data_IF_156122675483
#
_entry.id   IF_156122675483
#
_cell.length_a   1.000
_cell.length_b   1.000
_cell.length_c   1.000
_cell.angle_alpha   90.00
_cell.angle_beta   90.00
_cell.angle_gamma   90.00
#
_symmetry.space_group_name_H-M   'P 1'
#
loop_
_entity.id
_entity.type
_entity.pdbx_description
1 polymer ?
#
# COMPACT_ATOMS: atom_id res chain seq x y z
N UNK A 1 6.29 -11.38 17.77
CA UNK A 1 5.74 -11.40 16.17
C UNK A 1 6.80 -11.78 15.26
N UNK A 2 6.75 -13.13 14.67
CA UNK A 2 7.43 -13.36 13.47
C UNK A 2 6.70 -13.57 12.11
N UNK A 3 7.85 -13.41 11.40
CA UNK A 3 7.50 -12.85 9.85
C UNK A 3 7.10 -14.89 9.06
N UNK A 4 6.05 -15.26 8.45
CA UNK A 4 5.77 -16.43 7.76
C UNK A 4 5.58 -16.31 6.52
N UNK A 5 5.32 -17.54 5.48
CA UNK A 5 4.78 -17.24 4.18
C UNK A 5 3.70 -17.21 4.21
N UNK A 6 3.13 -17.25 3.15
CA UNK A 6 1.82 -17.69 2.66
C UNK A 6 0.47 -16.49 2.32
N UNK A 7 0.65 -14.96 2.87
CA UNK A 7 0.66 -14.07 2.21
C UNK A 7 -1.10 -14.38 2.74
N UNK A 8 -2.02 -13.46 1.92
CA UNK A 8 -3.38 -13.81 2.50
C UNK A 8 -3.73 -14.75 2.89
N UNK A 9 -3.01 -15.91 2.46
CA UNK A 9 -3.93 -17.42 2.76
C UNK A 9 -3.01 -17.94 4.29
N UNK A 10 -2.25 -17.08 4.80
CA UNK A 10 -1.28 -17.51 6.06
C UNK A 10 -2.42 -17.60 7.05
N UNK A 11 -3.77 -16.92 7.26
CA UNK A 11 -4.76 -16.75 8.22
C UNK A 11 -5.63 -18.15 7.93
N UNK A 12 -5.75 -18.27 8.80
CA UNK A 12 -6.62 -19.32 8.96
C UNK A 12 -8.18 -19.54 7.90
N UNK A 13 -8.99 -20.41 7.23
CA UNK A 13 -10.18 -20.22 7.02
C UNK A 13 -9.97 -19.29 5.61
N UNK A 14 -8.91 -18.71 5.02
CA UNK A 14 -9.02 -17.74 3.88
C UNK A 14 -7.89 -18.59 2.80
N UNK A 15 -8.48 -18.66 1.49
CA UNK A 15 -8.03 -19.35 0.58
C UNK A 15 -8.06 -18.25 -0.47
N UNK A 16 -7.19 -18.16 -1.89
CA UNK A 16 -7.25 -16.77 -2.66
C UNK A 16 -7.03 -17.89 -4.05
N UNK A 17 -7.13 -16.96 -5.29
CA UNK A 17 -6.95 -17.58 -6.13
C UNK A 17 -6.80 -16.42 -7.73
N UNK A 18 -5.97 -16.37 -8.04
CA UNK A 18 -5.90 -15.28 -9.56
C UNK A 18 -5.66 -16.21 -11.30
N UNK A 19 -6.77 -15.72 -11.92
CA UNK A 19 -6.88 -16.09 -12.73
C UNK A 19 -6.50 -14.97 -14.63
N UNK A 20 -6.28 -15.57 -15.73
CA UNK A 20 -6.58 -14.88 -17.01
C UNK A 20 -7.71 -15.07 -17.05
N UNK A 21 -8.88 -14.21 -17.25
CA UNK A 21 -9.73 -14.09 -18.20
C UNK A 21 -10.00 -13.23 -18.95
N UNK A 22 -8.99 -12.41 -19.73
CA UNK A 22 -8.80 -11.94 -20.98
C UNK A 22 -9.19 -10.22 -21.19
N UNK A 23 -9.36 -9.36 -19.75
CA UNK A 23 -9.56 -7.95 -19.89
C UNK A 23 -8.36 -7.57 -20.24
N UNK A 24 -7.12 -8.20 -20.18
CA UNK A 24 -5.66 -7.95 -20.64
C UNK A 24 -5.39 -8.23 -21.94
N UNK A 25 -5.10 -7.78 -22.86
CA UNK A 25 -4.67 -8.54 -24.11
C UNK A 25 -3.57 -9.65 -24.03
N UNK A 26 -2.41 -9.39 -22.72
CA UNK A 26 -1.18 -10.02 -22.33
C UNK A 26 -2.01 -11.54 -21.63
N UNK A 27 -2.00 -12.60 -22.43
CA UNK A 27 -2.53 -14.00 -22.24
C UNK A 27 -1.50 -14.91 -21.10
N UNK A 28 -0.27 -13.97 -20.97
CA UNK A 28 0.70 -14.71 -19.38
C UNK A 28 0.43 -14.01 -18.28
N UNK A 29 -0.34 -12.93 -18.18
CA UNK A 29 -0.71 -12.07 -17.02
C UNK A 29 -2.03 -12.39 -16.76
N UNK A 30 -1.62 -12.52 -15.09
CA UNK A 30 -3.47 -12.86 -14.92
C UNK A 30 -4.01 -11.47 -14.44
N UNK A 31 -5.39 -11.57 -14.46
CA UNK A 31 -6.39 -9.97 -14.39
C UNK A 31 -7.95 -10.14 -13.64
N UNK A 32 -7.59 -11.39 -13.05
CA UNK A 32 -8.89 -11.40 -11.82
C UNK A 32 -8.03 -12.37 -11.05
N UNK A 33 -8.50 -11.67 -9.75
CA UNK A 33 -7.84 -11.97 -8.38
C UNK A 33 -9.08 -12.27 -7.48
N UNK A 34 -9.60 -13.66 -6.52
CA UNK A 34 -10.33 -13.69 -5.41
C UNK A 34 -9.76 -13.86 -4.56
N UNK A 35 -9.84 -12.98 -3.35
CA UNK A 35 -9.46 -13.69 -1.99
C UNK A 35 -10.84 -14.04 -1.54
N UNK A 36 -10.98 -15.58 -0.12
CA UNK A 36 -12.01 -16.09 0.12
C UNK A 36 -12.17 -16.21 1.81
N UNK A 37 -12.77 -15.97 2.11
CA UNK A 37 -12.83 -16.33 3.93
C UNK A 37 -14.47 -17.66 3.81
N UNK A 38 -13.96 -18.72 4.23
CA UNK A 38 -14.42 -19.83 4.60
C UNK A 38 -16.10 -19.39 5.60
N UNK A 39 -15.38 -18.05 6.59
CA UNK A 39 -17.01 -17.71 7.23
C UNK A 39 -17.34 -16.35 7.13
N UNK A 40 -18.47 -15.95 7.54
CA UNK A 40 -18.26 -14.57 7.40
C UNK A 40 -17.63 -13.60 8.35
N UNK A 41 -16.19 -12.69 7.83
CA UNK A 41 -15.50 -11.42 8.77
C UNK A 41 -15.81 -10.60 8.72
N UNK A 42 -15.58 -9.99 10.22
CA UNK A 42 -15.33 -8.44 10.08
C UNK A 42 -14.40 -7.61 9.39
N UNK A 43 -15.19 -6.48 8.58
CA UNK A 43 -14.97 -5.79 7.56
C UNK A 43 -14.59 -4.80 7.65
N UNK A 44 -13.07 -3.49 7.35
CA UNK A 44 -13.14 -2.46 7.65
C UNK A 44 -12.21 -2.12 6.33
N UNK A 45 -12.46 -0.75 6.04
CA UNK A 45 -11.89 -0.16 4.58
C UNK A 45 -11.65 1.25 4.51
N UNK A 46 -10.64 1.74 4.14
CA UNK A 46 -10.09 3.40 3.96
C UNK A 46 -10.21 3.15 1.82
N UNK A 47 -10.39 4.64 2.10
CA UNK A 47 -10.37 4.87 -0.02
C UNK A 47 -9.80 6.20 -0.56
N UNK A 48 -9.57 6.16 -1.26
CA UNK A 48 -8.77 7.04 -2.14
C UNK A 48 -9.77 8.53 -1.61
N UNK A 49 -9.07 9.89 -1.42
CA UNK A 49 -9.84 11.09 -1.09
C UNK A 49 -10.00 11.66 -2.57
N UNK A 50 -9.58 11.20 -3.95
CA UNK A 50 -9.62 11.62 -4.99
C UNK A 50 -11.21 11.94 -5.19
N UNK A 51 -11.88 13.14 -5.90
CA UNK A 51 -13.04 13.25 -6.22
C UNK A 51 -13.17 12.59 -7.40
N UNK A 52 -12.39 12.34 -8.39
CA UNK A 52 -12.77 11.18 -9.02
C UNK A 52 -12.93 10.03 -8.84
N UNK A 53 -14.26 9.11 -7.98
CA UNK A 53 -13.68 8.12 -8.08
C UNK A 53 -14.13 6.60 -8.97
N UNK A 54 -13.26 5.64 -8.60
CA UNK A 54 -13.63 4.28 -9.37
C UNK A 54 -14.95 4.23 -8.75
N UNK A 55 -16.31 3.65 -9.97
CA UNK A 55 -17.03 2.51 -8.95
C UNK A 55 -17.25 1.64 -8.18
N UNK A 56 -16.15 1.09 -7.76
CA UNK A 56 -16.35 0.02 -7.28
C UNK A 56 -15.84 0.36 -5.81
N UNK A 57 -15.52 1.29 -5.42
CA UNK A 57 -15.09 1.69 -4.00
C UNK A 57 -16.36 2.20 -3.62
N UNK A 58 -17.29 3.02 -4.72
CA UNK A 58 -19.07 2.78 -3.80
C UNK A 58 -19.28 1.76 -3.53
N UNK A 59 -19.57 1.00 -4.94
CA UNK A 59 -20.21 -0.80 -4.19
C UNK A 59 -19.67 -1.19 -2.95
N UNK A 60 -18.02 -1.54 -2.95
CA UNK A 60 -17.59 -1.59 -1.77
C UNK A 60 -17.76 -0.96 -0.33
N UNK A 61 -18.22 0.36 -0.45
CA UNK A 61 -18.65 1.23 0.81
C UNK A 61 -19.73 0.90 1.16
N UNK A 62 -20.96 0.60 0.21
CA UNK A 62 -22.22 0.34 0.68
C UNK A 62 -21.89 -1.10 0.99
N UNK A 63 -21.71 -2.25 0.37
CA UNK A 63 -21.71 -3.82 0.93
C UNK A 63 -21.06 -3.49 2.18
N UNK A 64 -20.15 -3.53 2.71
CA UNK A 64 -19.41 -3.54 3.89
C UNK A 64 -19.46 -2.63 4.79
N UNK A 65 -21.14 -1.93 4.67
CA UNK A 65 -21.46 -0.86 5.51
C UNK A 65 -22.40 -1.52 7.07
N UNK A 66 -22.24 -2.58 6.80
CA UNK A 66 -22.64 -3.19 8.05
C UNK A 66 -21.30 -4.13 8.93
N UNK A 67 -19.90 -3.44 8.44
CA UNK A 67 -18.94 -4.48 8.96
C UNK A 67 -18.93 -5.77 8.68
N UNK A 68 -19.03 -6.35 7.31
CA UNK A 68 -19.08 -7.58 7.07
C UNK A 68 -18.40 -7.61 5.80
N UNK A 69 -17.73 -8.68 5.39
CA UNK A 69 -17.16 -9.45 3.95
C UNK A 69 -16.68 -11.13 4.22
N UNK A 70 -17.07 -11.54 2.82
CA UNK A 70 -16.72 -12.60 2.56
C UNK A 70 -15.78 -13.60 1.79
N UNK A 71 -15.53 -12.18 0.48
CA UNK A 71 -14.90 -12.63 -0.36
C UNK A 71 -14.55 -10.85 -0.97
N UNK A 72 -13.09 -10.86 -1.84
CA UNK A 72 -13.03 -10.06 -2.43
C UNK A 72 -12.24 -10.58 -3.52
N UNK A 73 -12.59 -9.68 -4.68
CA UNK A 73 -12.47 -10.14 -6.29
C UNK A 73 -12.41 -8.63 -6.62
N UNK A 74 -11.32 -8.60 -7.39
CA UNK A 74 -10.66 -7.31 -8.25
C UNK A 74 -10.36 -8.16 -9.77
N UNK A 75 -10.39 -7.28 -10.53
CA UNK A 75 -10.07 -7.10 -12.26
C UNK A 75 -8.70 -6.12 -11.92
N UNK A 76 -8.15 -6.62 -12.82
CA UNK A 76 -6.66 -5.88 -13.54
C UNK A 76 -6.74 -5.38 -14.57
N UNK A 77 -6.41 -4.00 -15.74
CA UNK A 77 -6.54 -4.19 -16.63
C UNK A 77 -7.36 -2.67 -17.02
N UNK A 78 -8.30 -2.51 -16.13
CA UNK A 78 -9.40 -1.63 -16.48
C UNK A 78 -9.62 -1.10 -15.24
N UNK A 79 -9.89 0.01 -14.76
CA UNK A 79 -10.11 0.74 -13.32
C UNK A 79 -11.68 1.14 -13.04
N UNK A 80 -12.25 0.54 -14.03
CA UNK A 80 -13.78 1.21 -13.98
C UNK A 80 -14.38 2.37 -13.54
N UNK A 81 -13.71 2.99 -13.89
CA UNK A 81 -13.35 4.96 -13.74
C UNK A 81 -13.81 5.63 -14.77
N UNK A 82 -14.93 6.55 -14.12
CA UNK A 82 -15.30 7.54 -15.32
C UNK A 82 -16.27 6.89 -16.33
N UNK A 83 -16.59 5.59 -16.27
CA UNK A 83 -17.94 5.00 -17.01
C UNK A 83 -19.45 5.05 -16.51
N UNK A 84 -19.59 5.38 -17.33
CA UNK A 84 -21.13 5.27 -17.14
C UNK A 84 -22.36 4.34 -16.59
N UNK A 85 -21.63 3.14 -17.06
CA UNK A 85 -22.14 2.06 -16.19
C UNK A 85 -21.27 1.71 -15.29
N UNK A 86 -20.38 2.16 -14.62
CA UNK A 86 -19.26 1.69 -13.76
C UNK A 86 -20.15 0.63 -12.39
N UNK A 87 -20.83 1.65 -11.90
CA UNK A 87 -21.87 1.12 -10.84
C UNK A 87 -22.34 -0.36 -10.92
N UNK A 88 -23.14 -0.25 -11.97
CA UNK A 88 -23.90 -1.44 -12.49
C UNK A 88 -22.78 -2.62 -12.78
N UNK A 89 -21.54 -2.68 -13.46
CA UNK A 89 -20.64 -3.33 -13.72
C UNK A 89 -20.53 -3.99 -12.54
N UNK A 90 -19.58 -3.31 -11.33
CA UNK A 90 -18.95 -3.97 -10.20
C UNK A 90 -20.08 -4.34 -9.15
N UNK A 91 -21.51 -4.07 -9.52
CA UNK A 91 -22.29 -4.63 -8.86
C UNK A 91 -22.72 -6.04 -9.42
N UNK A 92 -21.78 -6.15 -10.41
CA UNK A 92 -22.88 -7.67 -11.40
C UNK A 92 -21.73 -8.62 -11.05
N UNK A 93 -20.43 -7.59 -10.99
CA UNK A 93 -19.07 -8.53 -10.49
C UNK A 93 -19.25 -9.38 -9.15
N UNK A 94 -19.85 -8.46 -7.91
CA UNK A 94 -20.14 -8.67 -6.94
C UNK A 94 -21.22 -10.03 -6.84
N UNK A 95 -22.12 -9.94 -7.76
CA UNK A 95 -23.28 -10.82 -7.99
C UNK A 95 -23.00 -12.17 -8.66
N UNK A 96 -22.37 -12.10 -9.63
CA UNK A 96 -21.49 -13.77 -10.41
C UNK A 96 -20.86 -14.37 -9.29
N UNK A 97 -19.77 -13.24 -8.43
CA UNK A 97 -19.68 -14.24 -7.01
C UNK A 97 -19.87 -14.51 -6.18
N UNK A 98 -20.78 -14.05 -5.83
CA UNK A 98 -21.94 -14.69 -4.79
C UNK A 98 -22.79 -15.44 -5.41
N UNK A 99 -23.27 -15.42 -6.31
CA UNK A 99 -23.55 -16.77 -6.87
C UNK A 99 -22.98 -18.00 -6.79
N UNK A 100 -21.85 -18.08 -7.58
CA UNK A 100 -20.13 -18.83 -7.68
C UNK A 100 -20.20 -19.88 -6.35
N UNK A 101 -20.14 -18.61 -4.85
CA UNK A 101 -19.57 -18.70 -3.87
C UNK A 101 -20.79 -19.26 -2.95
N UNK A 102 -21.82 -19.47 -3.31
CA UNK A 102 -23.40 -19.36 -2.71
C UNK A 102 -23.10 -18.52 -1.00
N UNK A 103 -22.28 -17.64 -1.27
CA UNK A 103 -22.91 -15.82 -0.34
C UNK A 103 -23.50 -14.64 -0.77
N UNK A 104 -23.94 -13.61 -0.03
CA UNK A 104 -24.87 -12.67 -0.15
C UNK A 104 -23.33 -11.81 -1.14
N UNK A 105 -24.15 -11.27 -2.28
CA UNK A 105 -23.85 -10.46 -3.14
C UNK A 105 -22.96 -9.34 -2.28
N UNK A 106 -23.86 -8.76 -0.97
CA UNK A 106 -23.25 -7.52 -0.36
C UNK A 106 -21.96 -7.86 0.76
N UNK A 107 -21.68 -9.22 0.42
CA UNK A 107 -20.92 -9.72 1.34
C UNK A 107 -19.19 -9.95 0.72
N UNK A 108 -19.55 -9.54 -0.62
CA UNK A 108 -18.03 -9.17 -1.45
C UNK A 108 -17.42 -7.61 -1.79
N UNK A 109 -15.98 -7.65 -1.37
CA UNK A 109 -15.63 -6.40 -1.76
C UNK A 109 -14.93 -6.38 -3.00
N UNK A 110 -15.31 -5.42 -3.87
CA UNK A 110 -14.85 -5.50 -5.69
C UNK A 110 -14.08 -4.04 -5.29
N UNK A 111 -13.28 -4.51 -6.37
CA UNK A 111 -11.99 -3.57 -6.73
C UNK A 111 -11.34 -3.37 -8.41
N UNK A 112 -11.11 -2.66 -8.74
CA UNK A 112 -10.64 -2.49 -10.17
C UNK A 112 -9.39 -1.59 -10.06
N UNK A 113 -8.70 -1.89 -11.22
CA UNK A 113 -7.61 -1.43 -11.43
C UNK A 113 -7.23 -1.34 -12.85
N UNK A 114 -6.26 -0.55 -13.37
CA UNK A 114 -5.61 -0.25 -14.93
C UNK A 114 -6.58 0.93 -15.74
N UNK A 115 -6.58 1.23 -16.61
CA UNK A 115 -6.94 2.04 -17.74
C UNK A 115 -8.40 3.05 -17.18
N UNK A 116 -8.23 4.18 -17.21
CA UNK A 116 -9.46 4.91 -16.45
C UNK A 116 -10.24 5.65 -18.33
N UNK A 117 -11.62 5.88 -18.38
CA UNK A 117 -12.31 6.31 -19.35
C UNK A 117 -12.77 5.12 -19.97
N UNK A 118 -12.30 3.46 -19.83
CA UNK A 118 -12.79 2.71 -20.90
C UNK A 118 -13.71 2.16 -20.39
N UNK A 119 -14.70 1.66 -20.80
CA UNK A 119 -16.06 0.48 -20.50
C UNK A 119 -15.36 -0.79 -20.27
N UNK A 120 -15.37 -1.16 -19.28
CA UNK A 120 -15.35 -2.69 -18.56
C UNK A 120 -16.25 -3.24 -19.04
N UNK A 121 -16.15 -4.42 -19.86
CA UNK A 121 -16.55 -5.12 -20.31
C UNK A 121 -17.09 -6.88 -18.89
N UNK A 122 -18.20 -7.09 -18.71
CA UNK A 122 -18.66 -7.97 -17.22
C UNK A 122 -18.18 -9.47 -18.24
N UNK A 123 -18.52 -9.76 -19.60
CA UNK A 123 -18.27 -11.52 -19.98
C UNK A 123 -16.83 -11.68 -20.10
N UNK A 124 -15.76 -11.68 -20.05
CA UNK A 124 -14.44 -12.02 -19.63
C UNK A 124 -14.66 -12.52 -18.41
N UNK A 125 -15.06 -11.38 -17.15
CA UNK A 125 -15.09 -11.69 -15.80
C UNK A 125 -16.58 -12.79 -15.24
N UNK A 126 -17.04 -13.03 -16.16
CA UNK A 126 -18.36 -13.53 -15.79
C UNK A 126 -17.93 -15.08 -16.16
N UNK A 127 -17.09 -15.19 -17.49
CA UNK A 127 -16.48 -16.46 -18.06
C UNK A 127 -14.89 -17.04 -17.19
N UNK A 128 -14.37 -16.29 -16.76
CA UNK A 128 -13.14 -16.60 -15.73
C UNK A 128 -13.54 -16.78 -14.48
N UNK A 129 -15.03 -16.65 -13.61
CA UNK A 129 -15.37 -16.84 -12.25
C UNK A 129 -14.92 -18.65 -12.10
N UNK A 130 -15.71 -19.31 -12.50
CA UNK A 130 -15.58 -21.05 -12.45
C UNK A 130 -14.04 -21.23 -12.48
N UNK A 131 -13.06 -20.75 -12.96
CA UNK A 131 -12.04 -21.58 -13.22
C UNK A 131 -11.21 -20.46 -11.55
N UNK A 132 -11.79 -19.19 -11.63
CA UNK A 132 -11.43 -18.56 -10.22
C UNK A 132 -11.57 -19.47 -9.00
N UNK A 133 -13.34 -19.33 -8.65
CA UNK A 133 -13.26 -19.99 -7.91
C UNK A 133 -13.14 -21.63 -7.71
N UNK A 134 -12.96 -22.42 -9.12
CA UNK A 134 -12.84 -23.97 -8.56
C UNK A 134 -11.09 -23.95 -8.83
N UNK A 135 -10.43 -23.28 -8.84
CA UNK A 135 -8.87 -22.61 -8.00
C UNK A 135 -8.51 -22.37 -6.68
N UNK A 136 -9.60 -22.21 -6.17
CA UNK A 136 -9.32 -21.58 -4.68
C UNK A 136 -8.46 -22.66 -4.02
N UNK A 137 -7.13 -22.15 -3.22
CA UNK A 137 -6.46 -22.69 -2.28
C UNK A 137 -5.44 -21.84 -1.89
N UNK A 138 -4.18 -22.13 -1.41
CA UNK A 138 -3.24 -21.31 -0.87
C UNK A 138 -2.09 -20.83 -1.95
N UNK A 139 -3.01 -19.68 -2.87
CA UNK A 139 -2.82 -19.10 -4.17
C UNK A 139 -2.43 -17.65 -3.89
N UNK A 140 -2.06 -17.09 -2.82
CA UNK A 140 -1.93 -15.39 -2.46
C UNK A 140 -1.06 -14.90 -3.37
N UNK A 141 0.11 -15.79 -3.93
CA UNK A 141 0.67 -15.34 -5.44
C UNK A 141 0.00 -15.00 -6.14
N UNK A 142 -0.90 -16.26 -6.76
CA UNK A 142 -1.61 -16.01 -8.09
C UNK A 142 -2.50 -14.74 -8.03
N UNK A 143 -3.18 -14.39 -6.98
CA UNK A 143 -4.27 -13.23 -6.00
C UNK A 143 -3.07 -11.91 -6.34
N UNK A 144 -2.24 -11.51 -6.20
CA UNK A 144 -1.25 -10.89 -5.88
C UNK A 144 -0.84 -10.57 -7.55
N UNK A 145 -0.59 -11.47 -7.74
CA UNK A 145 -0.10 -11.06 -9.35
C UNK A 145 -1.31 -10.80 -10.14
N UNK A 146 -2.62 -11.11 -10.18
CA UNK A 146 -4.38 -11.24 -10.69
C UNK A 146 -4.95 -9.50 -10.55
N UNK A 147 -3.98 -9.11 -9.54
CA UNK A 147 -4.02 -7.05 -8.89
C UNK A 147 -2.95 -6.60 -9.41
N UNK A 148 -1.94 -7.05 -10.08
CA UNK A 148 -1.02 -6.05 -10.63
C UNK A 148 -1.06 -5.24 -11.83
N UNK A 149 -0.49 -3.75 -12.09
CA UNK A 149 -0.56 -3.39 -13.43
C UNK A 149 0.68 -3.26 -13.99
N UNK A 150 1.42 -2.35 -13.79
CA UNK A 150 2.54 -2.01 -14.18
C UNK A 150 3.69 -2.41 -13.15
N UNK A 151 3.37 -3.13 -11.94
CA UNK A 151 4.04 -3.97 -11.33
C UNK A 151 4.94 -4.80 -11.41
N UNK A 152 6.30 -4.82 -11.37
CA UNK A 152 7.36 -6.14 -11.76
C UNK A 152 7.66 -6.98 -10.79
N UNK A 153 7.35 -5.99 -9.20
CA UNK A 153 7.89 -6.98 -8.08
C UNK A 153 6.22 -7.51 -6.97
N UNK A 154 5.85 -8.96 -7.12
CA UNK A 154 5.08 -9.60 -6.51
C UNK A 154 5.48 -8.51 -5.06
N UNK A 155 4.19 -8.38 -4.36
CA UNK A 155 4.54 -7.94 -2.56
C UNK A 155 3.05 -8.28 -1.92
N UNK A 156 3.98 -9.50 -1.01
CA UNK A 156 3.29 -9.76 0.06
C UNK A 156 4.11 -10.14 0.86
N UNK A 157 3.12 -10.07 2.21
CA UNK A 157 3.44 -10.58 3.78
C UNK A 157 2.76 -10.92 4.65
N UNK A 158 3.08 -11.98 5.22
CA UNK A 158 2.55 -12.39 6.40
C UNK A 158 3.13 -12.30 8.09
N UNK A 159 2.51 -12.52 9.13
CA UNK A 159 3.20 -12.42 10.57
C UNK A 159 2.49 -13.58 11.03
N UNK A 160 2.77 -14.14 12.28
CA UNK A 160 2.34 -15.09 13.44
C UNK A 160 2.49 -13.75 14.34
N UNK A 161 1.67 -13.85 15.30
CA UNK A 161 1.24 -12.97 16.34
C UNK A 161 0.95 -13.58 17.45
N UNK A 162 0.83 -13.60 18.65
CA UNK A 162 0.12 -13.94 20.08
C UNK A 162 -0.76 -13.04 20.20
N UNK A 163 -2.11 -12.98 20.31
CA UNK A 163 -3.09 -12.18 20.70
C UNK A 163 -3.82 -13.13 21.75
N UNK A 164 -4.13 -12.59 22.97
CA UNK A 164 -4.89 -13.16 23.97
C UNK A 164 -5.25 -14.43 24.26
N UNK A 165 -3.31 -14.85 24.66
CA UNK A 165 -2.66 -16.45 24.89
C UNK A 165 -3.54 -16.97 23.17
N UNK A 166 -3.47 -16.76 22.61
CA UNK A 166 -3.82 -17.50 20.84
C UNK A 166 -3.02 -16.68 20.11
N UNK A 167 -2.06 -17.85 19.42
CA UNK A 167 -1.75 -17.77 17.77
C UNK A 167 -2.10 -17.29 16.74
N UNK A 168 -2.56 -16.28 16.07
CA UNK A 168 -3.25 -15.69 15.03
C UNK A 168 -2.53 -15.16 14.26
N UNK A 169 -3.04 -15.53 12.58
CA UNK A 169 -1.83 -14.93 11.62
C UNK A 169 -2.36 -13.36 10.93
N UNK A 170 -1.96 -12.84 10.70
CA UNK A 170 -2.00 -11.35 9.59
C UNK A 170 -1.15 -11.80 8.36
N UNK A 171 -2.18 -11.12 6.86
CA UNK A 171 -0.81 -11.09 6.00
C UNK A 171 -1.82 -10.03 4.97
N UNK A 172 -0.76 -10.34 3.83
CA UNK A 172 -1.56 -9.18 2.81
C UNK A 172 -0.58 -9.17 2.10
N UNK A 173 -1.42 -8.61 0.71
CA UNK A 173 -0.83 -8.31 -0.63
C UNK A 173 -1.80 -7.01 -1.38
N UNK A 174 -0.35 -6.85 -2.08
CA UNK A 174 -0.57 -5.40 -2.76
C UNK A 174 -0.06 -4.78 -3.99
N UNK A 175 -0.64 -4.02 -4.74
CA UNK A 175 -0.45 -3.81 -5.97
C UNK A 175 -0.15 -2.18 -5.81
N UNK A 176 0.89 -1.46 -6.72
CA UNK A 176 0.74 -0.36 -6.51
C UNK A 176 2.48 -0.07 -7.16
N UNK A 177 2.74 0.65 -8.48
CA UNK A 177 3.92 1.20 -9.24
C UNK A 177 3.90 2.26 -9.54
N UNK A 178 2.80 3.08 -9.96
CA UNK A 178 2.52 4.42 -11.00
C UNK A 178 1.40 5.13 -9.82
N UNK A 179 1.23 6.60 -10.34
CA UNK A 179 -0.40 6.95 -9.85
C UNK A 179 0.13 6.69 -8.23
N UNK A 180 0.81 7.20 -7.32
CA UNK A 180 1.31 6.87 -5.92
C UNK A 180 1.70 8.10 -5.07
N UNK A 181 0.74 8.82 -4.59
CA UNK A 181 0.98 9.89 -3.65
C UNK A 181 -0.62 9.53 -2.69
N UNK A 182 -0.52 8.80 -1.88
CA UNK A 182 -1.74 8.85 -0.83
C UNK A 182 -2.10 9.96 -0.07
N UNK A 183 -3.64 10.51 -0.29
CA UNK A 183 -4.02 11.19 0.73
C UNK A 183 -5.43 10.31 1.27
N UNK A 184 -4.92 9.45 2.12
CA UNK A 184 -5.54 8.17 2.34
C UNK A 184 -6.07 7.57 1.42
N UNK A 185 -5.09 6.62 1.36
CA UNK A 185 -4.67 5.55 -0.09
C UNK A 185 -4.51 5.59 -1.62
N UNK A 186 -3.16 4.89 -1.87
CA UNK A 186 -2.95 5.46 -3.73
C UNK A 186 -2.47 3.86 -3.89
N UNK A 187 -3.14 2.95 -3.74
CA UNK A 187 -2.83 1.59 -4.44
C UNK A 187 -3.87 0.72 -4.05
N UNK A 188 -4.27 -0.61 -4.27
CA UNK A 188 -5.06 -1.57 -3.94
C UNK A 188 -3.94 -2.73 -3.30
N UNK A 189 -4.60 -2.71 -1.92
CA UNK A 189 -3.97 -3.64 -0.39
C UNK A 189 -5.24 -4.25 0.04
N UNK A 190 -5.13 -5.40 0.07
CA UNK A 190 -5.92 -6.13 0.62
C UNK A 190 -5.40 -7.43 1.35
N UNK A 191 -5.39 -7.59 3.30
CA UNK A 191 -5.21 -7.78 4.18
C UNK A 191 -6.14 -8.91 4.86
N UNK A 192 -5.61 -10.22 5.24
CA UNK A 192 -6.54 -11.06 6.14
C UNK A 192 -6.25 -10.99 7.31
N UNK A 193 -6.55 -11.88 8.33
CA UNK A 193 -6.29 -11.68 9.83
C UNK A 193 -7.34 -13.04 10.24
N UNK A 194 -7.03 -14.24 10.92
CA UNK A 194 -7.84 -15.14 12.00
C UNK A 194 -7.98 -14.39 12.85
N UNK A 195 -7.51 -13.46 13.28
CA UNK A 195 -7.89 -12.47 14.52
C UNK A 195 -9.30 -12.26 14.85
N UNK A 196 -9.86 -12.74 16.04
CA UNK A 196 -11.43 -12.04 16.50
C UNK A 196 -11.24 -10.59 16.82
N UNK A 197 -11.88 -9.85 15.85
CA UNK A 197 -11.86 -8.56 16.30
C UNK A 197 -12.94 -7.63 15.89
N UNK A 198 -14.00 -6.90 16.38
CA UNK A 198 -15.08 -6.57 15.70
C UNK A 198 -14.64 -5.45 14.68
N UNK A 199 -15.70 -4.92 13.66
CA UNK A 199 -15.33 -4.13 12.43
C UNK A 199 -15.14 -3.06 13.17
N UNK A 200 -15.93 -2.17 13.96
CA UNK A 200 -15.54 -1.03 15.13
C UNK A 200 -14.34 -0.76 15.30
N UNK A 201 -13.34 -1.75 15.90
CA UNK A 201 -12.18 -1.50 16.45
C UNK A 201 -11.23 -2.05 15.02
N UNK A 202 -11.49 -3.03 14.29
CA UNK A 202 -10.92 -3.33 12.88
C UNK A 202 -10.68 -2.01 12.18
N UNK A 203 -11.88 -0.98 11.83
CA UNK A 203 -12.03 -0.08 11.17
C UNK A 203 -11.11 1.44 12.31
N UNK A 204 -11.04 1.46 13.29
CA UNK A 204 -10.28 1.89 14.39
C UNK A 204 -8.59 2.31 13.73
N UNK A 205 -8.78 0.55 13.93
CA UNK A 205 -6.77 0.45 13.65
C UNK A 205 -6.50 0.55 12.47
N UNK A 206 -7.26 0.21 11.48
CA UNK A 206 -7.01 0.21 10.32
C UNK A 206 -6.97 2.26 9.98
N UNK A 207 -7.48 3.32 10.48
CA UNK A 207 -7.98 4.28 10.25
C UNK A 207 -6.67 5.23 10.99
N UNK A 208 -6.25 4.67 11.77
CA UNK A 208 -4.77 5.33 12.73
C UNK A 208 -3.83 4.61 11.64
N UNK A 209 -3.52 3.63 11.64
CA UNK A 209 -2.55 2.69 10.86
C UNK A 209 -1.94 3.43 9.25
N UNK A 210 -3.06 3.83 8.78
CA UNK A 210 -2.51 4.40 7.42
C UNK A 210 -2.06 5.68 7.13
N UNK A 211 -2.28 6.88 8.57
CA UNK A 211 -1.60 7.86 8.79
C UNK A 211 0.14 7.37 9.02
N UNK A 212 0.62 6.39 9.33
CA UNK A 212 1.90 6.72 9.59
C UNK A 212 2.33 5.27 8.26
N UNK A 213 1.54 4.95 7.78
CA UNK A 213 1.95 3.50 6.61
C UNK A 213 1.51 3.90 5.17
N UNK A 214 0.66 3.91 4.70
CA UNK A 214 0.59 3.88 3.09
C UNK A 214 0.05 5.75 2.41
N UNK A 215 -0.36 6.62 4.07
CA UNK A 215 -0.04 8.11 3.56
C UNK A 215 0.78 8.49 3.75
N UNK A 216 2.29 7.62 3.89
CA UNK A 216 3.48 8.28 3.95
C UNK A 216 4.70 7.53 2.78
N UNK A 217 4.12 6.94 1.74
CA UNK A 217 4.66 6.95 0.58
C UNK A 217 4.00 7.86 -0.44
N UNK A 218 4.94 7.90 -1.52
CA UNK A 218 5.16 8.28 -3.08
C UNK A 218 6.03 8.24 -3.73
N UNK A 219 5.31 7.84 -5.10
CA UNK A 219 6.10 7.56 -6.36
C UNK A 219 6.15 8.76 -7.24
N UNK A 220 5.19 9.66 -7.85
CA UNK A 220 4.80 10.41 -8.40
C UNK A 220 4.15 11.63 -8.69
N UNK A 221 3.46 12.06 -6.80
CA UNK A 221 3.15 13.02 -6.57
C UNK A 221 1.62 13.08 -6.69
N UNK A 222 1.21 11.75 -7.66
CA UNK A 222 -0.28 11.62 -8.12
C UNK A 222 -1.34 10.89 -7.38
N UNK A 223 -2.21 11.37 -7.04
CA UNK A 223 -3.34 10.83 -6.24
C UNK A 223 -4.71 9.78 -7.19
N UNK A 224 -4.61 8.26 -6.90
CA UNK A 224 -5.34 7.81 -8.12
C UNK A 224 -6.65 7.95 -7.67
N UNK A 225 -7.30 7.03 -8.30
CA UNK A 225 -8.88 7.41 -8.64
C UNK A 225 -9.99 5.98 -7.38
N UNK A 226 -8.82 4.99 -7.29
CA UNK A 226 -9.35 3.51 -7.24
C UNK A 226 -8.64 2.83 -5.75
N UNK A 227 -8.07 3.88 -4.95
CA UNK A 227 -7.34 3.02 -3.98
C UNK A 227 -8.12 2.76 -2.91
N UNK A 228 -7.75 1.89 -2.41
CA UNK A 228 -8.42 0.93 -1.26
C UNK A 228 -7.76 0.46 -0.46
N UNK A 229 -7.45 0.22 0.77
CA UNK A 229 -7.22 -1.01 1.58
C UNK A 229 -8.04 -1.83 2.55
N UNK A 230 -8.51 -2.65 2.53
CA UNK A 230 -9.53 -3.37 2.91
C UNK A 230 -8.51 -4.38 3.92
N UNK A 231 -9.65 -4.94 5.16
CA UNK A 231 -9.20 -5.88 5.95
C UNK A 231 -10.34 -6.63 6.04
N UNK A 232 -9.91 -8.03 6.37
CA UNK A 232 -10.89 -9.14 6.62
C UNK A 232 -10.37 -10.37 7.87
N UNK A 233 -11.03 -9.64 8.84
CA UNK A 233 -10.86 -10.48 9.77
C UNK A 233 -12.03 -11.72 10.04
N UNK A 234 -11.42 -13.01 10.16
CA UNK A 234 -12.37 -14.24 10.68
C UNK A 234 -12.60 -14.81 11.78
N UNK A 235 -12.06 -14.42 12.69
CA UNK A 235 -12.17 -14.85 14.10
C UNK A 235 -11.51 -16.31 14.39
N UNK A 236 -11.20 -17.16 13.23
CA UNK A 236 -10.37 -18.14 13.38
C UNK A 236 -9.45 -19.33 13.93
N UNK A 237 -8.91 -17.89 14.24
CA UNK A 237 -7.97 -17.71 15.01
C UNK A 237 -8.10 -18.16 16.99
N UNK A 238 -9.37 -17.90 17.16
CA UNK A 238 -10.06 -18.44 18.80
C UNK A 238 -9.82 -17.65 19.91
N UNK A 239 -9.14 -16.43 19.60
CA UNK A 239 -8.80 -15.61 20.89
C UNK A 239 -10.25 -14.58 21.12
N UNK A 240 -10.57 -13.97 22.47
CA UNK A 240 -11.66 -13.27 22.47
C UNK A 240 -11.88 -12.00 21.76
N UNK A 241 -12.59 -12.00 21.06
CA UNK A 241 -13.13 -11.04 20.17
C UNK A 241 -12.79 -9.63 20.89
N UNK A 242 -12.17 -9.08 20.39
CA UNK A 242 -11.24 -7.19 20.51
C UNK A 242 -12.61 -6.96 20.35
N UNK A 243 -13.36 -5.66 21.20
CA UNK A 243 -14.05 -4.98 21.31
C UNK A 243 -13.67 -3.85 22.17
N UNK A 244 -12.65 -3.59 22.34
CA UNK A 244 -12.69 -1.90 23.24
C UNK A 244 -10.89 -2.06 22.63
N UNK A 245 -10.53 -0.93 23.34
CA UNK A 245 -8.97 -0.47 23.39
C UNK A 245 -8.06 -1.21 24.93
N UNK A 246 -6.89 -1.82 24.70
CA UNK A 246 -6.05 -2.84 25.42
C UNK A 246 -5.25 -3.43 25.11
N UNK A 247 -4.25 -4.34 25.69
CA UNK A 247 -2.92 -4.60 25.08
C UNK A 247 -3.53 -5.44 24.25
N UNK A 248 -4.22 -6.55 24.21
CA UNK A 248 -4.63 -7.29 23.04
C UNK A 248 -5.07 -6.41 21.95
N UNK A 249 -5.69 -5.40 21.95
CA UNK A 249 -5.76 -4.53 20.36
C UNK A 249 -4.16 -3.22 20.10
N UNK A 250 -3.88 -3.10 21.05
CA UNK A 250 -2.85 -2.63 20.60
C UNK A 250 -1.59 -4.00 19.74
N UNK A 251 -1.46 -4.57 20.65
CA UNK A 251 -0.38 -6.06 19.79
C UNK A 251 -1.26 -5.91 18.49
N UNK A 252 -2.37 -5.83 18.20
CA UNK A 252 -3.15 -5.93 16.72
C UNK A 252 -2.78 -4.91 16.34
N UNK A 253 -2.34 -3.61 16.62
CA UNK A 253 -2.19 -2.81 15.90
C UNK A 253 -0.83 -2.63 15.32
N UNK A 254 -0.11 -3.48 16.66
CA UNK A 254 1.70 -3.31 15.93
C UNK A 254 1.66 -4.37 14.72
N UNK A 255 1.01 -5.53 14.83
CA UNK A 255 1.06 -6.60 13.88
C UNK A 255 0.17 -5.84 12.49
N UNK A 256 -0.75 -5.43 12.86
CA UNK A 256 -1.29 -4.60 11.42
C UNK A 256 -0.39 -3.53 10.40
N UNK A 257 0.57 -2.91 11.23
CA UNK A 257 1.64 -1.79 10.77
C UNK A 257 2.89 -2.43 10.45
N UNK A 258 3.07 -3.26 10.92
CA UNK A 258 4.43 -4.51 10.43
C UNK A 258 3.77 -4.90 9.03
N UNK A 259 2.52 -5.49 9.12
CA UNK A 259 2.53 -5.57 7.40
C UNK A 259 2.09 -4.32 6.44
N UNK A 260 1.49 -3.31 6.74
CA UNK A 260 1.64 -2.21 6.14
C UNK A 260 2.73 -1.28 5.72
N UNK A 261 3.57 -1.24 6.82
CA UNK A 261 4.58 -0.60 6.93
C UNK A 261 5.45 -1.66 5.54
N UNK A 262 5.98 -3.11 5.67
CA UNK A 262 6.31 -4.02 4.40
C UNK A 262 5.83 -3.55 3.34
N UNK A 263 4.28 -3.64 3.13
CA UNK A 263 3.90 -3.39 1.55
C UNK A 263 4.15 -2.21 1.40
N UNK A 264 4.57 -1.05 1.87
CA UNK A 264 4.43 0.28 1.79
C UNK A 264 5.95 0.27 1.13
N UNK A 265 6.94 -0.28 1.68
CA UNK A 265 8.32 -0.39 1.61
C UNK A 265 8.52 -1.02 -0.02
N UNK A 266 7.90 -2.06 -0.08
CA UNK A 266 7.88 -2.91 -1.13
C UNK A 266 7.18 -2.40 -2.48
N UNK A 267 6.26 -1.32 -2.09
CA UNK A 267 5.05 -0.30 -3.13
C UNK A 267 6.41 0.80 -3.48
N UNK A 268 7.27 1.68 -2.51
CA UNK A 268 8.44 2.32 -3.07
C UNK A 268 9.41 1.64 -3.66
N UNK A 269 9.84 0.81 -3.58
CA UNK A 269 10.82 0.20 -4.27
C UNK A 269 10.89 -0.93 -5.42
N UNK A 270 9.27 -0.66 -5.74
CA UNK A 270 8.63 -0.97 -7.28
C UNK A 270 8.27 0.11 -7.88
N UNK A 271 8.85 0.98 -7.75
CA UNK A 271 7.91 2.34 -8.48
C UNK A 271 8.31 2.28 -9.90
N UNK A 272 7.22 3.05 -10.65
CA UNK A 272 7.59 2.89 -12.17
C UNK A 272 9.13 3.57 -12.98
N UNK A 273 9.97 1.87 -13.37
CA UNK A 273 11.12 2.49 -13.92
C UNK A 273 12.49 2.82 -12.85
N UNK A 274 11.72 3.21 -11.36
CA UNK A 274 13.04 3.39 -10.24
C UNK A 274 14.03 2.02 -10.24
N UNK A 275 14.94 2.67 -9.57
CA UNK A 275 16.39 2.43 -9.18
C UNK A 275 17.01 1.92 -8.23
N UNK A 276 16.32 2.84 -6.98
CA UNK A 276 16.60 2.80 -5.65
C UNK A 276 15.21 3.28 -4.82
N UNK A 277 15.32 2.51 -3.68
CA UNK A 277 14.40 2.60 -2.64
C UNK A 277 15.24 3.97 -1.84
N UNK A 278 13.65 5.16 -1.37
CA UNK A 278 14.13 6.04 -0.86
C UNK A 278 13.48 6.22 0.76
N UNK A 279 14.30 6.19 2.07
CA UNK A 279 13.65 6.11 2.76
C UNK A 279 13.89 7.35 3.99
N UNK A 280 12.82 8.20 3.86
CA UNK A 280 13.34 9.83 4.39
C UNK A 280 12.80 9.12 5.97
N UNK A 281 13.88 9.36 6.83
CA UNK A 281 13.54 9.24 8.51
C UNK A 281 13.84 10.36 9.11
N UNK A 282 12.80 11.46 9.70
CA UNK A 282 12.74 12.52 10.46
C UNK A 282 12.50 12.12 11.82
N UNK A 283 13.73 13.00 12.87
CA UNK A 283 13.81 12.65 14.16
C UNK A 283 14.12 14.59 14.75
N UNK A 284 13.48 14.08 16.13
CA UNK A 284 13.43 15.81 16.44
C UNK A 284 12.22 16.45 16.29
N UNK A 285 11.64 16.14 15.60
CA UNK A 285 10.41 17.57 15.22
C UNK A 285 9.45 17.73 16.13
N UNK A 286 8.91 18.96 16.61
CA UNK A 286 7.86 19.38 17.66
C UNK A 286 6.83 18.88 17.82
N UNK A 287 5.71 17.74 16.66
CA UNK A 287 5.85 16.96 16.93
C UNK A 287 5.24 16.02 15.68
N UNK A 288 4.52 14.98 15.88
CA UNK A 288 4.39 13.92 14.64
C UNK A 288 3.71 14.66 13.23
N UNK A 289 2.77 15.87 13.22
CA UNK A 289 2.42 16.09 11.28
C UNK A 289 3.76 17.11 11.49
N UNK A 290 4.16 17.67 12.11
CA UNK A 290 5.34 18.74 11.66
C UNK A 290 6.32 17.43 10.91
N UNK A 291 6.69 16.30 11.67
CA UNK A 291 7.75 15.20 10.78
C UNK A 291 7.08 14.70 9.93
N UNK A 292 6.15 14.40 9.49
CA UNK A 292 5.52 13.72 8.70
C UNK A 292 5.26 14.60 7.38
N UNK A 293 4.93 15.75 7.60
CA UNK A 293 5.00 17.20 6.60
C UNK A 293 6.67 17.23 5.60
N UNK A 294 7.39 17.12 6.81
CA UNK A 294 8.50 17.09 6.38
C UNK A 294 9.26 15.95 5.93
N UNK A 295 9.12 14.73 6.08
CA UNK A 295 9.21 13.88 5.35
C UNK A 295 8.22 13.31 4.06
N UNK A 296 7.55 13.34 4.07
CA UNK A 296 6.55 13.60 2.94
C UNK A 296 7.24 14.97 1.86
N UNK A 297 7.66 15.75 1.98
CA UNK A 297 7.87 16.68 1.32
C UNK A 297 9.28 16.27 0.74
N UNK A 298 10.08 15.45 1.10
CA UNK A 298 11.63 15.32 1.24
C UNK A 298 11.36 14.25 -0.18
N UNK A 299 10.64 13.33 -0.18
CA UNK A 299 10.30 12.19 -0.71
C UNK A 299 9.47 12.20 -2.27
N UNK A 300 8.62 13.20 -2.20
CA UNK A 300 8.03 14.16 -2.97
C UNK A 300 8.59 14.87 -3.98
N UNK A 301 9.87 15.30 -3.95
CA UNK A 301 10.76 16.90 -4.52
C UNK A 301 11.19 15.87 -5.27
N UNK A 302 10.74 16.41 -6.85
CA UNK A 302 11.49 15.80 -8.29
C UNK A 302 13.01 16.02 -8.38
N UNK A 303 13.40 17.02 -7.52
CA UNK A 303 14.85 17.81 -7.88
C UNK A 303 15.38 16.74 -6.90
N UNK A 304 14.88 16.37 -5.61
CA UNK A 304 15.69 15.32 -5.06
C UNK A 304 15.54 14.10 -5.07
N UNK A 305 14.65 13.24 -5.85
CA UNK A 305 14.87 11.95 -6.67
C UNK A 305 15.77 12.25 -7.67
N UNK A 306 15.82 12.81 -8.12
CA UNK A 306 16.85 13.23 -9.62
C UNK A 306 17.83 12.98 -9.25
N UNK A 307 18.56 13.70 -8.12
CA UNK A 307 19.83 13.89 -7.45
C UNK A 307 20.11 12.21 -7.05
N UNK A 308 18.75 11.59 -6.44
CA UNK A 308 19.20 10.35 -5.76
C UNK A 308 19.09 9.36 -6.97
N UNK A 309 19.27 9.76 -8.17
CA UNK A 309 19.21 9.01 -9.29
C UNK A 309 20.47 8.57 -10.30
N UNK A 310 21.04 10.02 -10.03
CA UNK A 310 22.50 10.59 -10.33
C UNK A 310 23.38 10.15 -8.91
N UNK A 311 22.80 9.71 -7.95
CA UNK A 311 24.22 9.48 -6.65
C UNK A 311 24.61 10.71 -6.03
N UNK A 312 24.04 11.69 -6.27
CA UNK A 312 24.56 13.22 -6.19
C UNK A 312 23.68 13.66 -4.83
N UNK A 313 24.84 13.69 -3.74
CA UNK A 313 24.64 13.75 -2.09
C UNK A 313 24.25 15.41 -2.22
N UNK A 314 23.40 16.06 -2.86
CA UNK A 314 22.63 17.38 -2.80
C UNK A 314 21.83 17.46 -1.88
N UNK A 315 22.28 17.79 -0.45
CA UNK A 315 21.83 17.91 0.70
C UNK A 315 20.69 19.69 0.49
N UNK A 316 21.53 20.34 -0.33
CA UNK A 316 20.74 21.83 -0.56
C UNK A 316 19.11 21.55 -1.27
N UNK A 317 19.02 20.48 -1.67
CA UNK A 317 17.58 19.93 -2.55
C UNK A 317 16.93 19.19 -1.21
N UNK A 318 17.25 18.57 -0.25
CA UNK A 318 17.18 18.70 1.35
C UNK A 318 16.14 19.39 2.05
N UNK A 319 17.09 20.21 2.16
CA UNK A 319 16.40 21.83 2.80
C UNK A 319 15.34 22.60 2.05
N UNK A 320 15.84 22.48 0.76
CA UNK A 320 14.69 23.39 0.13
C UNK A 320 13.37 22.73 -0.13
N UNK A 321 13.70 21.41 0.24
CA UNK A 321 11.58 20.47 0.13
C UNK A 321 12.03 20.81 1.62
N UNK A 322 12.46 20.49 2.61
CA UNK A 322 12.12 20.80 4.21
C UNK A 322 11.57 22.35 4.28
N UNK A 323 12.02 23.55 3.62
CA UNK A 323 11.73 24.51 3.83
C UNK A 323 10.02 25.50 3.04
N UNK A 324 9.86 24.65 1.84
CA UNK A 324 8.68 24.72 1.84
C UNK A 324 7.22 23.41 2.04
N UNK A 325 8.05 22.53 2.82
CA UNK A 325 6.89 21.35 3.34
C UNK A 325 5.86 21.92 4.33
N UNK A 326 5.45 23.09 4.23
CA UNK A 326 4.59 23.64 5.13
C UNK A 326 4.37 23.50 6.84
N UNK A 327 6.19 22.67 6.92
CA UNK A 327 5.70 22.12 8.62
C UNK A 327 6.29 23.41 9.32
N UNK A 328 6.09 23.72 10.52
CA UNK A 328 6.84 24.94 11.92
C UNK A 328 8.11 24.22 12.26
N UNK A 329 8.98 24.45 11.53
CA UNK A 329 10.30 24.09 11.51
C UNK A 329 11.89 25.07 11.64
N UNK A 330 11.99 25.33 12.56
CA UNK A 330 13.62 25.97 12.71
C UNK A 330 14.86 25.53 11.99
N UNK A 331 14.90 25.95 10.63
CA UNK A 331 16.25 25.49 10.01
C UNK A 331 17.37 25.57 10.19
N UNK A 332 17.63 26.58 11.07
CA UNK A 332 18.42 26.34 12.09
C UNK A 332 19.71 25.43 12.59
N UNK A 333 18.74 24.54 12.98
CA UNK A 333 18.84 23.29 13.59
C UNK A 333 19.02 22.05 12.66
N UNK A 334 18.54 21.98 11.97
CA UNK A 334 18.44 21.08 10.90
C UNK A 334 19.98 19.91 10.50
N UNK A 335 19.89 19.25 10.74
CA UNK A 335 20.83 17.72 10.24
C UNK A 335 20.37 16.86 9.24
N UNK A 336 21.16 16.59 8.42
CA UNK A 336 20.88 15.98 7.27
C UNK A 336 21.90 14.88 6.91
N UNK A 337 22.20 13.53 6.90
CA UNK A 337 22.67 12.20 6.57
C UNK A 337 22.43 11.65 5.73
N UNK A 338 23.25 11.22 4.97
CA UNK A 338 22.38 10.01 3.85
C UNK A 338 23.22 8.50 4.60
N UNK A 339 22.11 7.25 4.33
CA UNK A 339 22.82 6.39 4.31
C UNK A 339 22.71 4.86 3.74
N UNK A 340 23.50 4.04 3.94
CA UNK A 340 22.98 2.93 2.79
C UNK A 340 23.96 1.67 3.93
N UNK A 341 23.45 0.29 2.92
CA UNK A 341 24.27 -0.74 3.57
C UNK A 341 25.83 -0.72 3.20
N UNK A 342 26.50 0.38 2.71
CA UNK A 342 28.04 1.09 2.31
C UNK A 342 28.22 1.83 3.36
N UNK A 343 27.21 2.29 4.33
CA UNK A 343 28.10 3.39 5.76
C UNK A 343 27.07 4.42 5.81
N UNK A 344 27.53 5.32 6.49
CA UNK A 344 26.47 6.92 6.57
C UNK A 344 27.14 8.09 6.63
N UNK A 345 27.06 8.98 6.13
CA UNK A 345 27.47 10.43 5.87
C UNK A 345 27.06 11.71 5.90
N UNK A 346 27.52 12.31 6.80
CA UNK A 346 26.28 13.70 7.39
C UNK A 346 27.38 14.86 6.53
N UNK A 347 26.32 15.32 5.88
CA UNK A 347 26.24 16.64 4.99
C UNK A 347 25.75 17.86 5.52
N UNK A 348 25.05 18.32 6.15
CA UNK A 348 24.55 19.05 6.75
C UNK A 348 24.54 19.09 8.25
N UNK A 349 24.41 20.32 9.23
CA UNK A 349 24.66 20.43 10.21
C UNK A 349 24.03 21.42 10.52
N UNK A 350 22.83 22.24 11.42
CA UNK A 350 22.78 23.75 11.91
C UNK A 350 21.86 24.26 10.62
N UNK A 351 21.46 23.64 9.96
CA UNK A 351 21.01 24.51 8.50
C UNK A 351 21.65 24.31 7.47
N UNK A 352 23.86 24.43 8.13
CA UNK A 352 24.80 24.68 7.06
C UNK A 352 25.23 23.33 6.48
N UNK A 353 25.83 23.15 5.30
CA UNK A 353 26.57 22.40 4.74
C UNK A 353 27.92 22.16 5.77
N UNK A 354 28.26 20.85 6.11
CA UNK A 354 30.05 20.60 6.64
C UNK A 354 30.91 19.64 5.39
N UNK A 355 31.63 19.97 5.72
CA UNK A 355 32.57 19.29 4.57
C UNK A 355 33.07 17.62 4.71
N UNK A 356 32.51 16.81 3.55
CA UNK A 356 32.49 15.42 3.38
C UNK A 356 32.80 15.31 2.34
N UNK A 357 33.17 13.72 2.10
CA UNK A 357 34.47 13.13 1.05
C UNK A 357 32.69 13.14 -0.64
N UNK A 358 32.60 13.83 -1.43
CA UNK A 358 32.21 13.09 -2.26
C UNK A 358 32.33 11.64 -3.32
N UNK A 359 33.41 11.29 -2.82
CA UNK A 359 33.64 9.88 -3.32
C UNK A 359 33.05 9.11 -2.43
N UNK A 360 32.93 9.03 -0.90
CA UNK A 360 32.13 8.35 0.10
C UNK A 360 30.96 8.52 0.35
N UNK A 361 30.40 9.75 0.04
CA UNK A 361 29.36 9.92 -0.05
C UNK A 361 28.84 8.86 -1.56
N UNK A 362 29.15 9.07 -3.17
CA UNK A 362 29.08 8.59 -3.84
C UNK A 362 28.57 7.32 -3.88
N UNK A 363 29.62 6.44 -2.99
CA UNK A 363 29.84 5.30 -2.68
C UNK A 363 28.53 4.49 -1.95
N UNK A 364 27.84 5.55 -0.75
CA UNK A 364 26.55 5.12 -0.25
C UNK A 364 25.55 5.52 -1.09
N UNK A 365 25.59 6.51 -1.80
CA UNK A 365 24.12 6.70 -2.95
C UNK A 365 24.24 5.91 -3.92
N UNK A 366 24.79 5.07 -4.68
CA UNK A 366 25.17 3.94 -5.67
C UNK A 366 24.25 2.85 -5.04
N UNK A 367 24.04 2.76 -3.84
CA UNK A 367 23.19 1.14 -3.03
C UNK A 367 21.97 1.44 -3.70
N UNK A 368 20.97 0.19 -4.01
CA UNK A 368 19.46 0.36 -3.84
C UNK A 368 18.73 0.92 -2.86
N UNK A 369 19.09 0.77 -2.00
CA UNK A 369 17.99 1.12 -0.64
C UNK A 369 18.84 2.53 0.20
N UNK A 370 18.14 3.50 -0.08
CA UNK A 370 18.75 5.31 0.70
C UNK A 370 18.22 5.51 1.60
N UNK A 371 18.48 5.51 2.68
CA UNK A 371 17.94 6.21 3.94
C UNK A 371 18.54 7.64 3.93
N UNK A 372 17.66 8.55 4.24
CA UNK A 372 17.62 10.29 4.21
C UNK A 372 17.70 10.47 5.92
N UNK A 373 18.46 10.56 6.41
CA UNK A 373 18.61 11.08 8.25
C UNK A 373 18.12 12.62 8.31
N UNK A 374 17.29 12.79 8.67
CA UNK A 374 16.73 14.40 9.10
C UNK A 374 16.78 14.28 10.43
N UNK A 375 17.71 15.29 10.93
CA UNK A 375 17.13 15.71 12.42
C UNK A 375 16.86 17.48 12.65
N UNK A 376 15.27 17.63 13.37
CA UNK A 376 14.62 18.59 13.36
C UNK A 376 15.65 19.35 14.54
N UNK A 377 15.73 18.75 15.64
CA UNK A 377 15.90 20.06 16.84
C UNK A 377 14.95 20.25 17.75
N UNK A 378 14.11 20.28 17.69
CA UNK A 378 12.75 20.70 17.79
C UNK A 378 11.50 19.87 18.75
N UNK A 379 12.23 18.92 19.26
CA UNK A 379 11.19 17.93 19.98
C UNK A 379 11.63 16.37 20.01
N UNK A 380 10.60 15.41 20.22
CA UNK A 380 10.95 14.07 20.13
C UNK A 380 10.33 13.49 18.85
N UNK A 381 9.28 13.83 18.55
CA UNK A 381 8.68 13.52 17.72
C UNK A 381 8.99 12.82 16.46
N UNK A 382 8.80 11.96 15.64
CA UNK A 382 9.31 11.24 14.66
C UNK A 382 8.39 10.64 13.52
N UNK A 383 9.05 10.61 12.45
CA UNK A 383 8.21 9.98 11.23
C UNK A 383 9.08 9.34 10.18
N UNK A 384 8.54 8.72 9.42
CA UNK A 384 9.34 8.05 8.36
C UNK A 384 8.13 7.67 7.07
N UNK A 385 9.10 8.06 6.05
CA UNK A 385 8.37 8.52 4.70
C UNK A 385 8.88 7.70 3.61
N UNK A 386 8.43 7.08 2.56
CA UNK A 386 9.11 5.92 1.67
C UNK A 386 8.63 6.56 -0.27
N UNK A 387 9.78 6.48 -0.87
CA UNK A 387 9.32 6.88 -2.15
C UNK A 387 10.78 6.16 -2.88
N UNK A 388 10.78 6.71 -4.13
CA UNK A 388 12.13 6.09 -5.16
C UNK A 388 12.49 7.22 -5.90
N UNK A 389 13.79 7.03 -6.71
CA UNK A 389 14.24 8.03 -7.23
C UNK A 389 13.36 8.32 -8.80
N UNK A 390 13.83 9.11 -9.33
CA UNK A 390 13.02 9.66 -10.64
C UNK A 390 14.28 9.29 -11.76
N UNK A 391 13.78 8.17 -12.53
CA UNK A 391 14.50 8.05 -14.14
C UNK A 391 13.98 8.11 -15.06
N UNK A 392 15.03 8.05 -16.50
CA UNK A 392 14.57 8.13 -17.62
C UNK A 392 13.20 7.70 -17.92
N UNK A 393 13.21 5.97 -17.17
CA UNK A 393 12.99 4.97 -17.41
C UNK A 393 11.23 5.34 -16.82
N UNK A 394 10.72 6.44 -15.98
CA UNK A 394 9.56 6.75 -15.89
C UNK A 394 8.73 7.39 -16.87
N UNK A 395 9.42 8.29 -17.28
CA UNK A 395 8.99 9.22 -18.71
C UNK A 395 8.33 8.09 -19.71
N UNK A 396 9.95 7.31 -20.14
CA UNK A 396 9.79 6.38 -21.00
C UNK A 396 7.72 5.16 -20.87
N UNK A 397 7.83 5.14 -19.64
CA UNK A 397 6.93 4.25 -19.35
C UNK A 397 5.66 4.87 -19.16
N UNK A 398 5.42 6.29 -19.02
CA UNK A 398 4.23 6.91 -18.35
C UNK A 398 4.09 7.87 -19.79
N UNK A 399 4.80 7.85 -20.93
CA UNK A 399 4.80 8.70 -22.14
C UNK A 399 4.05 8.05 -22.96
N UNK A 400 3.73 6.34 -22.99
CA UNK A 400 2.79 5.51 -23.87
C UNK A 400 2.52 4.64 -22.95
N UNK A 401 1.49 5.17 -21.89
CA UNK A 401 0.31 3.79 -21.35
C UNK A 401 -0.34 3.98 -22.11
N UNK A 402 -0.95 3.11 -22.44
CA UNK A 402 -2.14 2.45 -23.40
C UNK A 402 -2.25 1.13 -22.47
N UNK A 403 -2.27 -0.02 -21.64
CA UNK A 403 -2.40 -1.10 -21.19
C UNK A 403 -3.55 -1.67 -21.88
#
# INVERSE_FOLDING_TARGET
MKQINGGVCAAKGFTANGVHCGIRKNKTKRDLALIYSEVPAAAAAVYTTNLVKGAPLTVTKNNIANGVAQAMICNSGNANTCNANGIEIATEMCKLLGDALDIPADNVIVASTGVIGQPLNIEPIANGIPALVGGLGDNSLYACEGIMTTDVKVKEIAFEVEIGGKTCHIGGIAKGSGMIHPNMATMLVFVTTDCAISSEMLQAALSEDVKSSFNMISIDGDTSTNDMVSVMANGLAGNETITAAGADFDTFCEALHAVTSYLCRMIAADGEGASKLLECVVSGGKDEHNAKKVAKSVVCSSLFKAAMFGADANWGRVLCAIGYSGADVDVTKVGVAFASKAGEIKVCEGGAGVEFSEERAKEILLCDEIQILITLGDGDAKATAWGCDLTYDYVKINGDYRT
#
